data_IF_819443717427
#
_entry.id   IF_819443717427
#
_cell.length_a   1.000
_cell.length_b   1.000
_cell.length_c   1.000
_cell.angle_alpha   90.00
_cell.angle_beta   90.00
_cell.angle_gamma   90.00
#
_symmetry.space_group_name_H-M   'P 1'
#
loop_
_entity.id
_entity.type
_entity.pdbx_description
1 polymer ?
#
# COMPACT_ATOMS: atom_id res chain seq x y z
N UNK A 1 7.40 -11.08 -8.65
CA UNK A 1 6.10 -10.23 -9.21
C UNK A 1 6.60 -9.83 -10.71
N UNK A 2 6.06 -10.07 -11.74
CA UNK A 2 6.50 -9.48 -12.51
C UNK A 2 5.81 -7.91 -13.54
N UNK A 3 6.23 -7.32 -12.61
CA UNK A 3 5.06 -5.90 -13.33
C UNK A 3 6.18 -4.67 -14.03
N UNK A 4 7.00 -4.99 -14.45
CA UNK A 4 7.95 -4.39 -15.30
C UNK A 4 6.74 -3.22 -16.51
N UNK A 5 6.35 -3.94 -17.55
CA UNK A 5 5.75 -3.96 -18.31
C UNK A 5 4.35 -3.09 -17.75
N UNK A 6 3.71 -3.39 -17.03
CA UNK A 6 2.08 -2.85 -16.40
C UNK A 6 2.80 -1.11 -15.78
N UNK A 7 1.62 -0.66 -16.74
CA UNK A 7 1.79 0.77 -16.40
C UNK A 7 0.45 0.64 -15.29
N UNK A 8 0.58 1.59 -14.42
CA UNK A 8 -0.37 2.18 -13.67
C UNK A 8 -0.57 3.23 -13.44
N UNK A 9 -0.12 4.43 -14.32
CA UNK A 9 -0.39 5.63 -13.85
C UNK A 9 -1.65 5.76 -13.51
N UNK A 10 -1.98 6.73 -12.92
CA UNK A 10 -3.13 7.27 -12.34
C UNK A 10 -4.02 5.95 -12.00
N UNK A 11 -3.68 5.30 -11.30
CA UNK A 11 -4.56 3.84 -11.07
C UNK A 11 -4.06 4.33 -9.55
N UNK A 12 -5.21 4.20 -8.66
CA UNK A 12 -5.57 3.87 -7.44
C UNK A 12 -5.14 2.12 -6.73
N UNK A 13 -4.18 2.10 -6.09
CA UNK A 13 -4.67 0.41 -5.13
C UNK A 13 -4.87 0.70 -4.08
N UNK A 14 -5.60 -0.22 -2.78
CA UNK A 14 -6.03 -0.12 -1.66
C UNK A 14 -5.67 -1.23 -1.12
N UNK A 15 -4.51 -1.52 -0.29
CA UNK A 15 -3.68 -2.34 0.29
C UNK A 15 -3.85 -2.37 1.67
N UNK A 16 -4.65 -3.48 2.08
CA UNK A 16 -4.91 -3.85 3.40
C UNK A 16 -3.91 -4.76 4.34
N UNK A 17 -3.43 -4.36 5.33
CA UNK A 17 -1.85 -4.81 5.81
C UNK A 17 -0.96 -4.61 4.95
N UNK A 18 -0.75 -3.31 4.56
CA UNK A 18 0.12 -2.64 4.16
C UNK A 18 1.71 -2.64 4.43
N UNK A 19 1.66 -2.66 5.48
CA UNK A 19 3.14 -2.71 6.30
C UNK A 19 4.10 -3.47 6.72
N UNK A 20 3.47 -4.83 6.32
CA UNK A 20 4.05 -6.04 6.65
C UNK A 20 4.02 -6.97 5.24
N UNK A 21 5.24 -8.32 5.04
CA UNK A 21 4.79 -9.18 4.82
C UNK A 21 4.42 -9.10 3.04
N UNK A 22 3.88 -9.53 3.01
CA UNK A 22 3.39 -9.76 1.36
C UNK A 22 2.51 -8.45 0.97
N UNK A 23 1.53 -7.52 2.06
CA UNK A 23 0.84 -6.11 1.55
C UNK A 23 2.68 -4.95 1.35
N UNK A 24 3.08 -5.07 2.33
CA UNK A 24 4.04 -4.46 1.87
C UNK A 24 4.57 -4.76 0.46
N UNK A 25 5.21 -5.98 -0.01
CA UNK A 25 5.80 -6.21 -0.94
C UNK A 25 4.81 -5.22 -2.25
N UNK A 26 3.91 -6.12 -2.02
CA UNK A 26 2.87 -5.52 -3.14
C UNK A 26 2.46 -3.99 -3.54
N UNK A 27 2.70 -3.46 -2.14
CA UNK A 27 2.27 -2.32 -2.29
C UNK A 27 3.62 -1.24 -2.56
N UNK A 28 4.58 -1.57 -2.66
CA UNK A 28 5.92 -1.22 -2.78
C UNK A 28 5.94 -1.37 -4.61
N UNK A 29 5.73 -2.89 -5.16
CA UNK A 29 5.99 -3.32 -7.03
C UNK A 29 4.30 -2.71 -7.26
N UNK A 30 3.59 -2.15 -7.08
CA UNK A 30 2.64 -1.33 -7.49
C UNK A 30 2.87 0.49 -7.38
N UNK A 31 3.23 0.93 -6.38
CA UNK A 31 3.72 2.24 -6.57
C UNK A 31 4.76 2.27 -7.69
N UNK A 32 5.67 1.24 -7.85
CA UNK A 32 7.14 0.64 -8.83
C UNK A 32 6.17 1.01 -10.31
N UNK A 33 5.01 0.59 -10.43
CA UNK A 33 4.56 0.30 -12.10
C UNK A 33 3.54 1.87 -12.01
N UNK A 34 3.61 2.76 -10.61
CA UNK A 34 3.00 3.70 -10.88
C UNK A 34 1.55 4.36 -10.38
N UNK A 35 1.56 3.43 -9.43
CA UNK A 35 -0.07 3.63 -8.85
C UNK A 35 -0.01 4.26 -7.60
N UNK A 36 -0.91 4.72 -7.22
CA UNK A 36 -0.53 5.99 -5.48
C UNK A 36 -1.36 4.34 -4.71
N UNK A 37 -0.80 4.12 -3.71
CA UNK A 37 -1.39 3.40 -2.34
C UNK A 37 -1.90 4.18 -1.76
N UNK A 38 -3.14 3.33 -0.85
CA UNK A 38 -3.74 3.80 -0.01
C UNK A 38 -3.17 2.59 1.00
N UNK A 39 -2.47 2.46 1.33
CA UNK A 39 -2.08 1.86 2.51
C UNK A 39 -2.87 1.65 4.08
N UNK A 40 -3.42 0.72 4.61
CA UNK A 40 -4.00 0.53 5.56
C UNK A 40 -3.62 -0.56 6.45
N UNK A 41 -3.13 -0.16 7.72
CA UNK A 41 -2.36 -0.63 8.55
C UNK A 41 -2.51 -0.34 10.22
N UNK A 42 -2.28 -1.03 10.96
CA UNK A 42 -3.04 -1.36 12.28
C UNK A 42 -2.26 0.01 13.31
N UNK A 43 -0.52 -0.23 12.39
CA UNK A 43 0.10 0.85 13.04
C UNK A 43 1.06 1.57 12.43
N UNK A 44 1.08 2.70 12.99
CA UNK A 44 1.41 4.04 12.34
C UNK A 44 2.95 3.79 11.54
N UNK A 45 3.78 2.96 12.35
CA UNK A 45 5.28 2.76 11.80
C UNK A 45 5.52 2.06 11.27
N UNK A 46 4.44 1.07 11.01
CA UNK A 46 4.73 0.06 9.86
C UNK A 46 4.52 1.04 8.21
N UNK A 47 3.42 1.97 8.35
CA UNK A 47 3.27 2.58 7.50
C UNK A 47 4.16 3.39 7.09
N UNK A 48 4.93 4.20 7.91
CA UNK A 48 6.20 4.88 7.84
C UNK A 48 7.65 4.53 7.16
N UNK A 49 7.33 3.10 7.54
CA UNK A 49 8.43 2.51 7.12
C UNK A 49 8.22 2.17 5.88
N UNK A 50 7.28 1.29 5.11
CA UNK A 50 6.56 1.71 3.80
C UNK A 50 6.61 2.92 2.86
N UNK A 51 6.38 3.95 3.50
CA UNK A 51 6.59 5.36 2.97
C UNK A 51 7.64 5.50 2.91
N UNK A 52 8.80 5.36 3.64
CA UNK A 52 9.98 5.24 3.38
C UNK A 52 10.59 4.48 1.75
N UNK A 53 10.02 3.30 1.58
CA UNK A 53 10.67 2.44 0.64
C UNK A 53 9.63 2.58 -0.67
N UNK A 54 8.48 3.09 -0.76
CA UNK A 54 7.82 3.83 -1.80
C UNK A 54 8.31 5.59 -2.49
N UNK A 55 8.95 6.14 -1.27
CA UNK A 55 9.90 7.17 -1.65
C UNK A 55 11.00 6.87 -2.80
N UNK A 56 11.40 5.41 -2.74
CA UNK A 56 13.06 5.22 -3.52
C UNK A 56 12.20 4.74 -4.35
N UNK A 57 11.25 4.46 -5.03
CA UNK A 57 10.25 4.21 -6.09
C UNK A 57 9.79 5.55 -7.54
N UNK A 58 10.23 6.57 -6.37
CA UNK A 58 9.35 7.73 -6.41
C UNK A 58 7.53 7.71 -6.71
N UNK A 59 7.35 6.82 -5.81
CA UNK A 59 5.95 6.50 -5.77
C UNK A 59 5.18 7.15 -4.33
N UNK A 60 3.60 7.02 -4.61
CA UNK A 60 2.98 7.94 -3.73
C UNK A 60 2.18 7.03 -2.98
N UNK A 61 1.91 7.58 -1.43
CA UNK A 61 1.26 6.85 -1.09
C UNK A 61 0.53 7.50 0.39
N UNK A 62 -0.88 7.09 0.31
CA UNK A 62 -1.96 7.69 1.13
C UNK A 62 -1.91 6.35 2.36
N UNK A 63 -1.57 6.92 3.63
CA UNK A 63 -1.78 5.98 5.36
C UNK A 63 -3.04 6.43 5.70
N UNK A 64 -3.81 5.26 6.37
CA UNK A 64 -4.42 5.04 7.05
C UNK A 64 -4.51 4.15 8.29
N UNK A 65 -3.77 4.62 9.12
CA UNK A 65 -4.12 4.39 10.40
C UNK A 65 -5.45 3.60 10.94
N UNK A 66 -5.65 2.45 11.18
CA UNK A 66 -6.87 1.70 11.68
C UNK A 66 -7.16 0.01 11.67
N UNK A 67 -7.97 -0.24 12.42
CA UNK A 67 -7.72 -1.68 12.76
C UNK A 67 -9.07 -2.60 12.17
N UNK A 68 -8.74 -3.17 11.29
CA UNK A 68 -9.70 -3.68 10.71
C UNK A 68 -10.70 -4.11 11.33
N UNK A 69 -10.45 -5.18 12.10
CA UNK A 69 -11.35 -5.96 12.85
C UNK A 69 -12.23 -5.17 13.38
N UNK A 70 -12.06 -3.49 13.54
CA UNK A 70 -13.30 -3.06 14.22
C UNK A 70 -14.89 -2.77 13.16
N UNK A 71 -14.04 -3.83 12.06
CA UNK A 71 -14.90 -3.56 10.82
C UNK A 71 -15.88 -4.47 10.55
N UNK A 72 -16.43 -5.32 11.85
CA UNK A 72 -16.54 -6.86 11.11
C UNK A 72 -18.16 -7.04 11.11
N UNK A 73 -18.74 -5.23 10.78
CA UNK A 73 -19.86 -5.20 9.89
C UNK A 73 -19.77 -5.00 8.87
N UNK A 74 -18.71 -4.49 8.39
CA UNK A 74 -18.42 -4.12 7.13
C UNK A 74 -18.96 -5.46 6.00
N UNK A 75 -19.93 -5.58 5.35
CA UNK A 75 -20.25 -6.72 4.31
C UNK A 75 -20.45 -6.24 2.69
N UNK A 76 -19.34 -6.55 2.37
CA UNK A 76 -19.23 -6.72 0.86
C UNK A 76 -20.18 -7.30 -0.41
#
# INVERSE_FOLDING_TARGET
MYLKKINLKNRIALVTGAGKGIGRACSIALAEAGATIIGVSRTTSDLDKLQKDIKKVKGKLVKITCDIMDYEDLSF
#
